data_IF_881361118485
#
_entry.id   IF_881361118485
#
_cell.length_a   1.000
_cell.length_b   1.000
_cell.length_c   1.000
_cell.angle_alpha   90.00
_cell.angle_beta   90.00
_cell.angle_gamma   90.00
#
_symmetry.space_group_name_H-M   'P 1'
#
loop_
_entity.id
_entity.type
_entity.pdbx_description
1 polymer ?
#
# COMPACT_ATOMS: atom_id res chain seq x y z
N UNK A 1 21.63 6.05 -14.60
CA UNK A 1 21.39 5.29 -13.30
C UNK A 1 21.00 5.70 -12.00
N UNK A 2 20.54 6.14 -11.49
CA UNK A 2 20.16 6.70 -9.99
C UNK A 2 20.67 5.01 -9.49
N UNK A 3 22.27 5.15 -8.42
CA UNK A 3 22.19 4.37 -7.71
C UNK A 3 20.83 3.85 -7.10
N UNK A 4 20.69 2.59 -6.43
CA UNK A 4 19.53 2.36 -5.11
C UNK A 4 19.77 3.03 -4.20
N UNK A 5 21.27 3.92 -3.62
CA UNK A 5 21.62 4.66 -2.52
C UNK A 5 21.00 5.75 -3.08
N UNK A 6 20.93 6.43 -4.21
CA UNK A 6 20.34 7.56 -4.23
C UNK A 6 18.66 8.08 -4.27
N UNK A 7 17.93 6.65 -3.87
CA UNK A 7 17.47 6.52 -3.86
C UNK A 7 16.65 6.11 -2.32
N UNK A 8 17.02 5.44 -1.61
CA UNK A 8 16.98 4.88 -0.79
C UNK A 8 17.16 5.90 0.87
N UNK A 9 18.76 6.69 0.05
CA UNK A 9 19.16 7.55 1.27
C UNK A 9 18.50 8.82 1.90
N UNK A 10 18.25 9.34 0.62
CA UNK A 10 16.88 10.80 0.66
C UNK A 10 15.80 10.29 1.63
N UNK A 11 14.97 9.08 1.05
CA UNK A 11 13.63 8.48 2.06
C UNK A 11 14.37 8.81 3.51
N UNK A 12 15.60 7.65 3.27
CA UNK A 12 15.63 7.26 4.81
C UNK A 12 15.30 8.31 5.41
N UNK A 13 16.99 9.22 5.31
CA UNK A 13 16.90 10.50 5.58
C UNK A 13 15.57 11.39 6.22
N UNK A 14 14.16 11.48 5.44
CA UNK A 14 13.03 12.23 5.63
C UNK A 14 12.29 11.42 6.79
N UNK A 15 12.59 9.98 6.90
CA UNK A 15 12.36 9.29 7.43
C UNK A 15 12.97 9.55 9.09
N UNK A 16 13.92 9.22 8.79
CA UNK A 16 14.56 9.83 10.41
C UNK A 16 14.67 11.12 10.77
N UNK A 17 14.37 12.05 10.17
CA UNK A 17 14.01 13.50 10.33
C UNK A 17 12.46 13.71 11.37
N UNK A 18 11.62 13.01 10.31
CA UNK A 18 10.28 12.72 10.82
C UNK A 18 10.26 12.13 12.39
N UNK A 19 11.03 10.83 12.21
CA UNK A 19 11.20 10.04 13.83
C UNK A 19 11.59 10.95 14.78
N UNK A 20 12.60 11.82 14.65
CA UNK A 20 13.01 12.81 15.34
C UNK A 20 12.08 14.06 15.93
N UNK A 21 11.37 14.18 15.10
CA UNK A 21 9.81 15.43 14.84
C UNK A 21 9.27 14.95 16.01
N UNK A 22 8.67 13.43 15.78
CA UNK A 22 7.27 12.84 16.37
C UNK A 22 8.16 12.45 18.25
N UNK A 23 9.48 12.34 18.07
CA UNK A 23 9.93 12.18 19.58
C UNK A 23 9.92 13.46 20.31
N UNK A 24 10.72 14.73 19.32
CA UNK A 24 10.95 15.87 20.19
C UNK A 24 9.86 17.20 19.88
N UNK A 25 8.93 17.24 19.01
CA UNK A 25 7.86 18.43 18.77
C UNK A 25 6.92 17.72 18.70
N UNK A 26 6.50 16.59 17.77
CA UNK A 26 4.86 16.34 17.28
C UNK A 26 4.34 15.52 18.51
N UNK A 27 4.00 16.46 18.82
CA UNK A 27 2.76 14.95 19.74
C UNK A 27 1.44 14.35 18.69
N UNK A 28 0.79 13.49 19.34
CA UNK A 28 -0.09 12.47 18.55
C UNK A 28 -1.45 13.68 17.71
N UNK A 29 -1.98 14.60 18.59
CA UNK A 29 -2.79 15.28 17.65
C UNK A 29 -2.00 16.32 16.91
N UNK A 30 -0.74 16.59 17.10
CA UNK A 30 -0.05 17.02 16.04
C UNK A 30 -0.11 16.16 14.53
N UNK A 31 0.59 14.93 15.05
CA UNK A 31 0.82 13.90 13.67
C UNK A 31 -0.54 13.88 13.31
N UNK A 32 -1.41 14.02 14.05
CA UNK A 32 -3.12 13.48 13.08
C UNK A 32 -3.57 14.84 12.44
N UNK A 33 -3.36 15.56 12.89
CA UNK A 33 -3.06 16.96 12.02
C UNK A 33 -2.89 17.39 11.24
N UNK A 34 -1.10 17.08 10.74
CA UNK A 34 -0.58 17.15 10.14
C UNK A 34 -0.81 15.58 8.80
N UNK A 35 -1.19 14.61 9.38
CA UNK A 35 -1.80 13.38 8.23
C UNK A 35 -3.28 14.26 7.76
N UNK A 36 -4.27 14.26 8.26
CA UNK A 36 -5.47 15.06 8.17
C UNK A 36 -5.05 16.44 6.90
N UNK A 37 -3.79 17.47 7.21
CA UNK A 37 -3.84 18.25 6.04
C UNK A 37 -3.27 17.31 4.82
N UNK A 38 -2.24 16.53 5.08
CA UNK A 38 -1.58 15.66 3.94
C UNK A 38 -3.13 14.86 3.15
N UNK A 39 -3.55 14.01 3.52
CA UNK A 39 -4.77 12.79 3.01
C UNK A 39 -5.79 14.18 2.45
N UNK A 40 -6.11 15.16 2.96
CA UNK A 40 -7.30 16.10 2.75
C UNK A 40 -7.10 16.95 1.77
N UNK A 41 -5.84 17.56 1.12
CA UNK A 41 -5.32 19.07 0.58
C UNK A 41 -4.02 18.39 -0.61
N UNK A 42 -2.94 17.90 -0.32
CA UNK A 42 -1.89 18.04 -0.33
C UNK A 42 -2.16 16.34 -1.35
N UNK A 43 -2.62 15.39 -0.80
CA UNK A 43 -2.14 14.32 -1.93
C UNK A 43 -3.79 14.16 -2.36
N UNK A 44 -4.94 14.22 -2.19
CA UNK A 44 -5.51 15.02 -3.45
C UNK A 44 -4.74 15.29 -4.83
N UNK A 45 -4.63 16.72 -4.42
CA UNK A 45 -3.76 17.14 -5.61
C UNK A 45 -2.75 16.26 -6.34
N UNK A 46 -1.87 15.48 -5.96
CA UNK A 46 -1.20 14.97 -6.57
C UNK A 46 -1.75 13.82 -7.15
N UNK A 47 -2.69 13.14 -6.83
CA UNK A 47 -3.50 12.16 -7.46
C UNK A 47 -4.07 12.45 -8.41
N UNK A 48 -5.12 13.04 -8.29
CA UNK A 48 -5.58 13.70 -9.29
C UNK A 48 -4.65 13.95 -10.57
N UNK A 49 -4.14 15.38 -9.80
CA UNK A 49 -3.49 15.62 -11.02
C UNK A 49 -2.51 14.72 -12.28
N UNK A 50 -1.76 13.43 -11.37
CA UNK A 50 -0.88 12.57 -12.03
C UNK A 50 -1.59 11.92 -13.26
N UNK A 51 -3.06 11.39 -12.29
CA UNK A 51 -4.21 10.87 -13.52
C UNK A 51 -4.79 11.55 -14.33
N UNK A 52 -4.84 12.73 -14.28
CA UNK A 52 -5.68 14.11 -15.36
C UNK A 52 -4.37 14.04 -16.19
N UNK A 53 -3.19 14.24 -15.99
CA UNK A 53 -2.40 14.55 -17.12
C UNK A 53 -1.13 12.80 -18.20
N UNK A 54 -2.22 11.74 -17.30
CA UNK A 54 -1.65 10.23 -17.70
C UNK A 54 -2.43 10.58 -19.65
N UNK A 55 -1.73 9.48 -20.07
CA UNK A 55 -2.20 9.30 -21.55
C UNK A 55 -2.42 7.55 -21.60
N UNK A 56 -3.33 7.73 -21.47
CA UNK A 56 -3.93 5.99 -21.26
C UNK A 56 -4.08 4.99 -22.91
N UNK A 57 -3.35 5.84 -23.84
CA UNK A 57 -3.36 4.80 -25.27
C UNK A 57 -2.64 3.83 -25.52
N UNK A 58 -3.69 3.06 -25.75
CA UNK A 58 -3.23 1.48 -25.32
C UNK A 58 -2.53 0.75 -24.04
N UNK A 59 -2.92 1.04 -23.03
CA UNK A 59 -2.62 0.73 -21.46
C UNK A 59 -2.62 -0.98 -21.41
N UNK A 60 -1.20 -1.09 -21.18
CA UNK A 60 -1.42 -2.91 -21.01
C UNK A 60 -1.64 -2.82 -19.59
N UNK A 61 -2.69 -4.23 -19.61
CA UNK A 61 -2.97 -4.49 -18.10
C UNK A 61 -2.20 -5.51 -17.58
N UNK A 62 -1.63 -5.75 -18.36
CA UNK A 62 -1.03 -7.47 -17.70
C UNK A 62 -0.11 -7.25 -16.50
N UNK A 63 0.07 -5.62 -16.26
CA UNK A 63 0.88 -6.17 -14.71
C UNK A 63 -0.01 -5.79 -13.58
N UNK A 64 -1.12 -5.21 -13.80
CA UNK A 64 -2.16 -5.29 -12.92
C UNK A 64 -2.45 -6.59 -12.45
N UNK A 65 -2.71 -7.41 -13.88
CA UNK A 65 -2.79 -8.66 -13.29
C UNK A 65 -2.08 -9.67 -13.10
N UNK A 66 -0.34 -9.12 -13.56
CA UNK A 66 0.34 -10.04 -12.65
C UNK A 66 0.47 -9.76 -10.96
N UNK A 67 0.39 -8.49 -10.93
CA UNK A 67 0.24 -8.10 -9.07
C UNK A 67 -0.88 -8.36 -8.33
N UNK A 68 -1.86 -8.58 -8.61
CA UNK A 68 -3.03 -8.75 -7.97
C UNK A 68 -2.80 -10.14 -8.03
N UNK A 69 -2.83 -10.95 -9.02
CA UNK A 69 -2.76 -12.38 -9.48
C UNK A 69 -1.98 -13.14 -8.36
N UNK A 70 -0.62 -12.64 -8.64
CA UNK A 70 0.32 -13.06 -7.63
C UNK A 70 0.54 -13.01 -6.14
N UNK A 71 -0.52 -11.55 -5.94
CA UNK A 71 -0.54 -11.22 -4.39
C UNK A 71 -1.95 -11.91 -4.13
N UNK A 72 -3.13 -12.54 -4.50
CA UNK A 72 -4.23 -13.43 -3.91
C UNK A 72 -3.83 -14.73 -4.41
N UNK A 73 -3.14 -15.52 -4.94
CA UNK A 73 -2.34 -16.94 -4.68
C UNK A 73 -1.39 -16.74 -3.28
N UNK A 74 -0.70 -15.72 -3.25
CA UNK A 74 -0.07 -15.71 -1.81
C UNK A 74 -0.78 -15.35 -0.89
N UNK A 75 -1.29 -14.30 -0.90
CA UNK A 75 -2.67 -14.07 0.19
C UNK A 75 -3.59 -15.48 0.71
N UNK A 76 -4.09 -16.42 0.04
CA UNK A 76 -4.82 -17.74 0.23
C UNK A 76 -3.78 -18.26 0.45
N UNK A 77 -2.46 -18.84 -0.07
CA UNK A 77 -1.38 -19.84 0.51
C UNK A 77 -1.29 -19.53 1.92
N UNK A 78 -0.69 -18.06 2.15
CA UNK A 78 -0.50 -17.56 3.85
C UNK A 78 -1.52 -17.67 4.35
N UNK A 79 -2.81 -17.44 4.37
CA UNK A 79 -3.89 -17.79 5.46
C UNK A 79 -4.49 -18.84 5.42
N UNK A 80 -4.57 -20.32 4.45
CA UNK A 80 -4.48 -21.20 4.25
C UNK A 80 -2.93 -21.96 5.65
N UNK A 81 -2.06 -21.81 4.82
CA UNK A 81 -0.81 -22.48 5.76
C UNK A 81 -1.20 -21.74 7.57
N UNK A 82 -1.25 -20.68 7.41
CA UNK A 82 -1.51 -20.04 9.05
C UNK A 82 -2.86 -21.12 9.80
N UNK A 83 -4.10 -21.15 9.19
CA UNK A 83 -5.17 -21.80 9.73
C UNK A 83 -4.62 -23.44 10.18
N UNK A 84 -3.86 -24.03 9.04
CA UNK A 84 -3.50 -25.22 9.02
C UNK A 84 -2.52 -25.45 9.98
N UNK A 85 -1.14 -24.98 10.51
CA UNK A 85 -0.23 -24.67 11.12
C UNK A 85 0.22 -24.43 12.08
N UNK A 86 -0.41 -22.92 11.89
CA UNK A 86 -0.07 -22.09 13.29
C UNK A 86 -1.79 -22.20 13.89
N UNK A 87 -2.60 -22.79 14.04
CA UNK A 87 -3.90 -23.01 15.07
C UNK A 87 -4.85 -22.03 14.86
N UNK A 88 -4.42 -20.88 13.48
CA UNK A 88 -5.39 -19.36 13.63
C UNK A 88 -6.68 -20.47 13.10
N UNK A 89 -7.81 -18.93 13.91
CA UNK A 89 -9.12 -19.25 13.35
C UNK A 89 -9.27 -18.41 11.94
N UNK A 90 -10.10 -18.49 11.27
CA UNK A 90 -10.25 -18.36 9.83
C UNK A 90 -10.34 -16.65 9.50
N UNK A 91 -11.08 -16.15 10.58
CA UNK A 91 -10.75 -14.89 10.63
C UNK A 91 -9.30 -14.21 11.08
N UNK A 92 -8.30 -15.23 12.12
CA UNK A 92 -7.28 -14.55 12.37
C UNK A 92 -6.00 -15.49 11.10
N UNK A 93 -6.45 -15.99 10.26
CA UNK A 93 -5.81 -16.86 9.28
C UNK A 93 -5.72 -15.76 8.12
N UNK A 94 -7.16 -15.13 7.59
CA UNK A 94 -7.45 -14.34 6.53
C UNK A 94 -6.61 -12.50 7.49
N UNK A 95 -6.41 -12.43 8.27
CA UNK A 95 -5.49 -11.17 8.91
C UNK A 95 -4.26 -11.59 8.28
N UNK A 96 -3.38 -12.89 8.84
CA UNK A 96 -2.13 -13.23 8.28
C UNK A 96 -2.11 -13.20 7.01
N UNK A 97 -2.64 -13.89 6.02
CA UNK A 97 -2.63 -13.37 4.84
C UNK A 97 -2.68 -12.08 4.16
N UNK A 98 -3.73 -11.12 4.56
CA UNK A 98 -3.85 -9.87 4.11
C UNK A 98 -2.53 -9.18 4.79
N UNK A 99 -1.79 -9.26 5.44
CA UNK A 99 -0.88 -8.87 6.42
C UNK A 99 0.58 -9.47 5.45
N UNK A 100 0.45 -10.17 4.68
CA UNK A 100 1.13 -11.00 3.95
C UNK A 100 1.24 -10.37 2.29
N UNK A 101 0.65 -9.59 1.97
CA UNK A 101 -0.14 -8.99 0.60
C UNK A 101 -0.29 -7.49 0.80
N UNK A 102 -0.61 -6.93 2.16
CA UNK A 102 -1.03 -5.42 1.87
C UNK A 102 -0.06 -4.74 1.95
N UNK A 103 0.34 -3.61 0.72
CA UNK A 103 1.65 -2.86 1.12
C UNK A 103 0.86 -1.22 1.58
N UNK A 104 2.01 -0.42 2.19
CA UNK A 104 2.03 0.87 2.20
C UNK A 104 2.07 1.64 0.96
N UNK A 105 1.06 1.41 0.10
CA UNK A 105 1.18 2.29 -1.27
C UNK A 105 1.17 3.47 -1.56
N UNK A 106 1.17 4.19 -0.34
CA UNK A 106 0.16 5.89 0.18
C UNK A 106 1.87 6.43 0.45
N UNK A 107 1.80 6.34 1.98
CA UNK A 107 2.96 6.74 2.83
C UNK A 107 4.45 6.95 1.81
N UNK A 108 4.68 5.25 1.94
CA UNK A 108 5.95 5.03 1.16
C UNK A 108 5.84 4.92 0.13
N UNK A 109 4.95 4.41 -0.29
CA UNK A 109 5.05 3.74 -2.21
C UNK A 109 5.20 4.85 -3.46
N UNK A 110 4.32 5.69 -2.79
CA UNK A 110 3.98 7.22 -3.79
C UNK A 110 5.27 7.87 -3.87
N UNK A 111 5.90 8.76 -3.03
CA UNK A 111 7.42 9.35 -2.84
C UNK A 111 8.38 7.80 -3.22
N UNK A 112 8.35 6.62 -2.78
CA UNK A 112 9.61 6.19 -3.55
C UNK A 112 9.52 6.21 -4.91
N UNK A 113 8.12 5.59 -5.46
CA UNK A 113 8.05 5.25 -6.67
C UNK A 113 8.26 6.57 -7.59
N UNK A 114 7.93 7.77 -7.20
CA UNK A 114 8.44 9.04 -8.13
C UNK A 114 9.95 9.20 -8.09
N UNK A 115 10.54 8.59 -6.85
CA UNK A 115 12.04 9.00 -6.54
C UNK A 115 12.54 8.23 -7.57
N UNK A 116 12.29 6.65 -7.89
CA UNK A 116 12.87 5.54 -8.55
C UNK A 116 12.94 5.56 -9.92
N UNK A 117 11.57 5.82 -10.05
CA UNK A 117 11.35 5.66 -11.77
C UNK A 117 10.44 6.99 -12.32
N UNK A 118 10.22 8.25 -11.52
CA UNK A 118 9.74 9.42 -12.08
C UNK A 118 8.26 9.13 -12.34
N UNK A 119 7.63 10.08 -13.31
CA UNK A 119 6.41 10.32 -13.24
C UNK A 119 5.61 8.64 -14.26
N UNK A 120 6.29 8.01 -15.10
CA UNK A 120 6.15 6.81 -15.66
C UNK A 120 5.70 5.75 -14.31
N UNK A 121 6.82 5.34 -13.31
CA UNK A 121 6.57 4.15 -12.14
C UNK A 121 5.54 4.98 -11.90
N UNK A 122 5.60 5.89 -10.88
CA UNK A 122 4.36 6.60 -10.41
C UNK A 122 3.11 6.43 -10.55
N UNK A 123 2.58 6.44 -12.24
CA UNK A 123 1.61 6.06 -13.08
C UNK A 123 1.24 4.88 -12.79
N UNK A 124 1.74 4.04 -12.95
CA UNK A 124 1.52 2.93 -12.99
C UNK A 124 1.73 2.33 -11.66
N UNK A 125 1.92 2.66 -10.43
CA UNK A 125 1.79 2.56 -9.12
C UNK A 125 0.38 3.17 -8.69
N UNK A 126 0.49 4.35 -9.13
CA UNK A 126 -0.78 4.99 -8.84
C UNK A 126 -2.48 4.19 -9.55
N UNK A 127 -2.15 3.16 -10.50
CA UNK A 127 -2.84 2.27 -10.94
C UNK A 127 -3.39 0.69 -10.29
N UNK A 128 -2.12 0.62 -9.57
CA UNK A 128 -1.76 -0.64 -8.76
C UNK A 128 -2.87 -0.19 -7.64
N UNK A 129 -2.71 1.27 -6.98
CA UNK A 129 -2.96 1.52 -5.52
C UNK A 129 -4.81 1.90 -6.36
N UNK A 130 -5.05 2.20 -6.95
CA UNK A 130 -6.57 2.55 -6.99
C UNK A 130 -7.21 1.06 -6.66
N UNK A 131 -6.48 0.14 -7.04
CA UNK A 131 -7.19 -1.10 -7.23
C UNK A 131 -6.90 -1.12 -6.11
N UNK A 132 -6.12 -1.68 -4.77
CA UNK A 132 -5.61 -2.49 -4.04
C UNK A 132 -6.07 -2.39 -2.73
N UNK A 133 -6.54 -1.62 -2.42
CA UNK A 133 -7.59 -1.69 -0.96
C UNK A 133 -9.20 -2.49 -1.77
N UNK A 134 -9.66 -1.92 -3.19
CA UNK A 134 -10.61 -2.70 -3.53
C UNK A 134 -10.54 -4.31 -3.61
N UNK A 135 -9.69 -4.39 -4.52
CA UNK A 135 -9.47 -5.92 -4.64
C UNK A 135 -9.22 -6.82 -3.01
N UNK A 136 -7.88 -6.31 -2.20
CA UNK A 136 -7.47 -6.90 -1.31
C UNK A 136 -8.21 -7.20 -0.14
N UNK A 137 -9.46 -5.92 0.30
CA UNK A 137 -9.79 -5.68 1.56
C UNK A 137 -11.06 -6.30 1.15
N UNK A 138 -11.82 -6.31 -0.62
CA UNK A 138 -12.64 -7.21 -0.58
C UNK A 138 -13.14 -8.54 -0.70
N UNK A 139 -11.90 -9.29 -1.38
CA UNK A 139 -11.45 -10.29 -1.21
C UNK A 139 -11.31 -11.14 0.53
N UNK A 140 -10.33 -10.39 1.41
CA UNK A 140 -10.47 -10.64 2.70
C UNK A 140 -11.97 -10.83 3.08
N UNK A 141 -13.00 -9.54 2.96
CA UNK A 141 -14.24 -9.25 3.63
C UNK A 141 -15.18 -10.80 3.08
N UNK A 142 -15.06 -10.88 2.15
CA UNK A 142 -15.79 -12.01 1.30
C UNK A 142 -15.46 -13.07 1.76
N UNK A 143 -14.22 -13.34 1.85
CA UNK A 143 -14.42 -15.10 2.29
C UNK A 143 -14.60 -15.05 4.07
N UNK A 144 -14.36 -13.65 4.76
CA UNK A 144 -14.61 -13.98 5.94
C UNK A 144 -16.16 -14.26 6.41
N UNK A 145 -16.68 -13.21 5.26
CA UNK A 145 -18.43 -13.13 5.32
C UNK A 145 -18.77 -14.55 5.19
N UNK A 146 -18.60 -15.29 4.16
CA UNK A 146 -18.78 -16.43 3.62
C UNK A 146 -17.86 -17.64 4.73
N UNK A 147 -17.37 -17.72 5.36
CA UNK A 147 -16.88 -18.57 6.54
C UNK A 147 -18.05 -18.01 7.54
N UNK A 148 -18.26 -17.02 7.87
CA UNK A 148 -20.01 -17.10 9.06
C UNK A 148 -20.45 -17.27 8.64
N UNK A 149 -21.19 -16.77 7.23
CA UNK A 149 -22.26 -17.76 6.63
C UNK A 149 -22.58 -18.94 6.57
N UNK A 150 -21.38 -19.50 6.70
CA UNK A 150 -21.03 -21.25 6.75
C UNK A 150 -21.17 -21.52 8.54
N UNK A 151 -21.03 -20.94 9.15
CA UNK A 151 -20.90 -21.37 10.64
C UNK A 151 -22.38 -20.71 11.31
N UNK A 152 -23.00 -19.38 10.62
CA UNK A 152 -24.66 -18.91 10.86
C UNK A 152 -25.14 -19.10 10.10
N UNK A 153 -26.49 -20.16 10.99
CA UNK A 153 -27.51 -20.72 9.38
C UNK A 153 -28.27 -19.53 9.06
N UNK A 154 -28.42 -18.30 9.51
CA UNK A 154 -29.17 -16.72 9.20
C UNK A 154 -28.56 -15.63 8.88
N UNK A 155 -27.54 -15.62 8.44
CA UNK A 155 -27.08 -13.92 8.21
C UNK A 155 -26.91 -13.72 6.64
N UNK A 156 -28.46 -12.92 6.37
CA UNK A 156 -28.30 -11.59 5.13
C UNK A 156 -27.58 -10.69 4.95
N UNK A 157 -26.34 -10.42 5.84
CA UNK A 157 -25.41 -9.37 5.65
C UNK A 157 -24.53 -9.37 4.43
N UNK A 158 -23.96 -10.37 3.83
CA UNK A 158 -23.12 -10.53 2.62
C UNK A 158 -23.03 -9.50 2.04
N UNK A 159 -23.97 -9.12 1.27
CA UNK A 159 -24.08 -8.26 0.14
C UNK A 159 -23.85 -6.82 0.45
N UNK A 160 -24.54 -6.38 1.92
CA UNK A 160 -24.34 -5.29 2.41
C UNK A 160 -23.01 -4.60 2.99
N UNK A 161 -22.58 -5.96 3.45
CA UNK A 161 -21.00 -5.79 3.58
C UNK A 161 -19.91 -5.72 2.50
N UNK A 162 -20.47 -6.49 1.49
CA UNK A 162 -19.46 -5.92 -0.01
C UNK A 162 -19.49 -4.93 -0.44
N UNK A 163 -20.98 -4.20 -0.52
CA UNK A 163 -21.37 -3.16 -0.77
C UNK A 163 -21.11 -1.44 0.22
N UNK A 164 -20.94 -1.65 1.06
CA UNK A 164 -20.31 -1.02 2.21
C UNK A 164 -18.83 -0.82 2.05
N UNK A 165 -17.53 -1.89 1.80
CA UNK A 165 -16.52 -2.24 1.47
C UNK A 165 -16.10 -1.69 -0.18
N UNK A 166 -17.26 -1.77 -1.07
CA UNK A 166 -17.03 -1.22 -2.29
C UNK A 166 -16.95 0.30 -1.96
N UNK A 167 -17.88 0.66 -1.52
CA UNK A 167 -18.27 2.28 -1.43
C UNK A 167 -17.56 2.97 -0.48
N UNK A 168 -17.00 2.23 0.61
CA UNK A 168 -16.20 3.38 1.44
C UNK A 168 -14.40 3.48 0.50
N UNK A 169 -14.47 2.21 -0.39
CA UNK A 169 -12.88 2.09 -0.59
C UNK A 169 -13.15 3.26 -2.01
N UNK A 170 -14.58 3.00 -3.05
CA UNK A 170 -14.13 4.23 -3.92
C UNK A 170 -14.63 5.60 -3.84
N UNK A 171 -14.89 6.37 -2.33
CA UNK A 171 -15.21 7.30 -1.62
C UNK A 171 -13.89 7.65 -0.94
N UNK A 172 -12.95 6.96 -0.90
CA UNK A 172 -12.07 7.10 0.00
C UNK A 172 -11.34 8.41 -0.50
N UNK A 173 -10.88 8.95 0.17
CA UNK A 173 -9.95 10.16 -0.18
C UNK A 173 -8.71 10.20 -1.18
N UNK A 174 -8.11 8.93 -0.96
CA UNK A 174 -7.18 8.16 -1.95
C UNK A 174 -7.83 8.20 -3.20
N UNK A 175 -9.12 7.42 -3.44
CA UNK A 175 -9.02 6.70 -5.01
C UNK A 175 -10.13 7.61 -5.50
N UNK A 176 -10.62 8.18 -5.10
CA UNK A 176 -11.84 10.01 -5.87
C UNK A 176 -10.99 10.13 -6.00
N UNK A 177 -9.68 10.70 -6.15
CA UNK A 177 -9.17 11.82 -6.56
C UNK A 177 -7.98 11.38 -7.78
N UNK A 178 -7.81 9.56 -7.56
CA UNK A 178 -7.24 8.79 -8.81
C UNK A 178 -8.47 8.88 -9.71
N UNK A 179 -9.53 8.29 -9.09
CA UNK A 179 -10.90 7.78 -10.39
C UNK A 179 -10.72 9.12 -11.33
N UNK A 180 -11.45 9.99 -10.52
CA UNK A 180 -12.08 11.66 -11.38
C UNK A 180 -10.60 11.96 -12.51
N UNK A 181 -9.63 11.81 -12.16
CA UNK A 181 -8.15 11.83 -12.30
C UNK A 181 -8.11 11.37 -13.87
N UNK A 182 -8.59 9.87 -13.60
CA UNK A 182 -8.31 8.88 -14.63
C UNK A 182 -9.96 9.57 -15.62
N UNK A 183 -10.69 9.37 -15.11
CA UNK A 183 -11.85 10.01 -16.09
C UNK A 183 -11.40 10.95 -16.92
N UNK A 184 -11.08 12.17 -16.21
CA UNK A 184 -10.48 13.83 -16.93
C UNK A 184 -9.41 13.28 -17.63
N UNK A 185 -8.55 12.57 -17.44
CA UNK A 185 -7.34 12.01 -18.49
C UNK A 185 -7.87 11.04 -19.89
N UNK A 186 -8.54 10.35 -19.89
CA UNK A 186 -9.57 9.28 -20.61
C UNK A 186 -10.79 10.52 -21.43
N UNK A 187 -11.22 11.50 -20.84
CA UNK A 187 -11.65 12.67 -21.91
C UNK A 187 -10.41 13.48 -22.71
N UNK A 188 -9.16 13.16 -22.18
CA UNK A 188 -8.47 13.82 -22.92
C UNK A 188 -8.28 15.81 -22.60
N UNK A 189 -9.06 16.16 -21.77
CA UNK A 189 -9.50 17.41 -21.20
C UNK A 189 -7.82 17.90 -20.71
N UNK A 190 -7.63 18.69 -21.33
CA UNK A 190 -6.38 19.77 -21.12
C UNK A 190 -6.33 20.96 -19.75
N UNK A 191 -6.16 20.29 -18.94
CA UNK A 191 -5.41 20.88 -17.53
C UNK A 191 -5.39 22.28 -17.32
N UNK A 192 -6.00 23.25 -17.37
CA UNK A 192 -5.57 24.71 -17.16
C UNK A 192 -4.29 25.54 -16.82
N UNK A 193 -3.68 26.31 -17.39
CA UNK A 193 -2.05 26.59 -16.39
C UNK A 193 -2.44 27.16 -15.10
N UNK A 194 -3.88 27.98 -15.07
CA UNK A 194 -4.33 28.33 -13.61
C UNK A 194 -4.64 27.44 -12.40
N UNK A 195 -4.97 26.14 -12.96
CA UNK A 195 -5.58 25.19 -11.87
C UNK A 195 -4.48 24.39 -12.15
N UNK A 196 -3.56 24.26 -13.09
CA UNK A 196 -2.41 23.15 -13.12
C UNK A 196 -1.07 23.41 -12.08
N UNK A 197 -1.03 24.67 -11.99
CA UNK A 197 0.26 25.47 -11.23
C UNK A 197 -0.30 25.23 -9.94
N UNK A 198 -1.21 25.50 -9.39
CA UNK A 198 -1.50 25.44 -7.73
C UNK A 198 -1.70 24.26 -7.37
N UNK A 199 -2.24 23.11 -7.92
CA UNK A 199 -2.31 21.64 -8.48
C UNK A 199 -0.99 21.16 -7.77
N UNK A 200 0.16 21.87 -9.17
CA UNK A 200 1.46 20.91 -8.97
C UNK A 200 2.32 21.83 -7.96
N UNK A 201 1.79 22.77 -7.05
CA UNK A 201 2.93 23.50 -6.23
C UNK A 201 2.20 22.57 -4.93
N UNK A 202 0.52 22.24 -4.27
CA UNK A 202 0.48 21.63 -3.66
C UNK A 202 0.54 20.02 -3.93
N UNK A 203 0.66 19.54 -4.73
CA UNK A 203 1.09 17.73 -5.08
C UNK A 203 2.54 17.42 -5.19
N UNK A 204 3.81 18.79 -4.98
CA UNK A 204 4.84 18.74 -4.72
C UNK A 204 5.85 18.45 -3.66
N UNK A 205 4.32 19.02 -2.45
CA UNK A 205 4.42 19.15 -1.07
C UNK A 205 4.18 17.61 -0.50
N UNK A 206 3.47 16.96 -0.96
CA UNK A 206 2.99 15.49 -0.70
C UNK A 206 3.34 14.27 -0.58
N UNK A 207 4.63 14.28 -1.48
CA UNK A 207 5.90 13.28 -1.23
C UNK A 207 6.56 13.26 -0.05
N UNK A 208 7.46 14.36 0.34
CA UNK A 208 8.13 14.87 1.52
C UNK A 208 7.56 14.78 2.32
N UNK A 209 6.28 15.37 3.16
CA UNK A 209 5.44 15.31 4.08
C UNK A 209 5.02 14.31 4.36
N UNK A 210 4.53 12.82 3.43
CA UNK A 210 3.93 11.56 3.85
C UNK A 210 5.45 11.32 4.43
N UNK A 211 6.53 11.09 4.17
CA UNK A 211 8.18 10.53 4.40
C UNK A 211 8.38 11.21 6.15
N UNK A 212 8.06 11.98 6.14
CA UNK A 212 8.09 12.49 7.33
C UNK A 212 7.33 12.13 8.54
N UNK A 213 5.74 12.02 8.05
CA UNK A 213 4.35 11.38 8.94
C UNK A 213 4.54 9.91 9.04
N UNK A 214 5.48 9.56 7.85
CA UNK A 214 5.93 7.70 8.05
C UNK A 214 7.02 7.97 9.24
N UNK A 215 7.66 8.80 9.31
CA UNK A 215 8.68 8.42 10.25
C UNK A 215 8.09 8.70 11.75
N UNK A 216 7.44 9.94 12.20
CA UNK A 216 6.32 10.68 13.56
C UNK A 216 5.27 9.44 13.47
N UNK A 217 5.28 8.45 12.78
CA UNK A 217 4.25 7.93 13.33
C UNK A 217 4.81 5.96 13.60
N UNK A 218 5.91 5.70 13.16
CA UNK A 218 7.59 5.15 13.88
C UNK A 218 7.68 5.31 15.07
N UNK A 219 7.88 6.41 15.06
CA UNK A 219 8.42 7.30 16.52
C UNK A 219 7.14 6.95 17.87
N UNK A 220 5.80 6.71 17.52
CA UNK A 220 4.69 6.70 18.75
C UNK A 220 4.91 4.77 18.27
N UNK A 221 4.71 4.05 17.84
CA UNK A 221 4.89 2.56 17.69
C UNK A 221 5.49 2.13 18.88
N UNK A 222 4.71 1.13 19.70
CA UNK A 222 5.24 0.23 20.82
C UNK A 222 5.36 -1.57 20.39
N UNK A 223 6.54 -1.95 20.11
CA UNK A 223 6.70 -2.98 19.98
C UNK A 223 5.76 -4.24 21.08
N UNK A 224 5.13 -5.27 20.58
CA UNK A 224 4.21 -5.70 21.69
C UNK A 224 5.01 -7.43 21.29
N UNK A 225 4.44 -7.88 22.45
CA UNK A 225 4.82 -9.64 22.86
C UNK A 225 4.83 -10.15 22.03
N UNK A 226 4.02 -10.07 20.30
CA UNK A 226 3.89 -11.23 19.56
C UNK A 226 4.69 -11.18 18.26
N UNK A 227 6.37 -11.25 18.77
CA UNK A 227 7.21 -10.76 18.28
C UNK A 227 6.95 -12.05 16.72
N UNK A 228 6.70 -13.56 17.29
CA UNK A 228 6.98 -14.21 16.14
C UNK A 228 5.57 -14.29 15.30
N UNK A 229 4.96 -14.23 15.18
CA UNK A 229 3.71 -13.98 14.19
C UNK A 229 4.07 -12.31 13.28
N UNK A 230 4.62 -11.49 14.17
CA UNK A 230 4.81 -10.54 13.63
C UNK A 230 6.30 -10.78 12.38
N UNK A 231 7.08 -11.49 12.67
CA UNK A 231 7.96 -11.50 12.28
C UNK A 231 8.01 -12.25 10.94
N UNK A 232 7.04 -13.29 10.97
CA UNK A 232 6.56 -14.39 10.19
C UNK A 232 5.34 -13.50 8.96
N UNK A 233 5.34 -12.79 9.19
CA UNK A 233 3.93 -11.66 8.53
C UNK A 233 5.44 -10.87 7.82
N UNK A 234 6.13 -10.11 8.43
CA UNK A 234 7.43 -9.32 7.85
C UNK A 234 8.15 -9.80 7.15
N UNK A 235 8.51 -11.35 7.13
CA UNK A 235 9.23 -11.77 5.99
C UNK A 235 8.35 -12.34 4.83
N UNK A 236 7.19 -12.60 5.30
CA UNK A 236 5.86 -13.33 4.15
C UNK A 236 5.77 -12.11 3.26
N UNK A 237 5.98 -10.64 3.46
CA UNK A 237 5.14 -9.39 3.13
C UNK A 237 6.52 -9.04 2.29
N UNK A 238 7.47 -8.94 3.48
CA UNK A 238 8.83 -7.73 2.75
C UNK A 238 9.89 -8.55 1.56
N UNK A 239 9.69 -9.71 1.65
CA UNK A 239 10.42 -10.54 1.04
C UNK A 239 9.90 -11.71 -0.19
N UNK A 240 8.89 -12.08 0.80
CA UNK A 240 8.30 -13.68 -0.38
C UNK A 240 7.63 -13.29 -1.27
N UNK A 241 6.74 -12.32 -0.69
CA UNK A 241 5.98 -11.33 -1.72
C UNK A 241 6.90 -10.57 -3.08
N UNK A 242 7.64 -9.59 -2.51
CA UNK A 242 8.48 -9.35 -4.00
C UNK A 242 9.01 -10.19 -4.75
N UNK A 243 9.90 -11.22 -4.29
CA UNK A 243 10.54 -12.52 -4.97
C UNK A 243 9.35 -13.09 -5.76
N UNK A 244 7.89 -13.40 -5.12
CA UNK A 244 7.01 -13.79 -5.99
C UNK A 244 6.80 -13.08 -7.42
N UNK A 245 6.67 -11.89 -6.85
CA UNK A 245 6.11 -10.79 -7.74
C UNK A 245 7.46 -10.72 -9.09
N UNK A 246 8.78 -10.46 -8.53
CA UNK A 246 9.57 -10.75 -9.29
C UNK A 246 9.69 -11.70 -10.15
N UNK A 247 9.33 -13.18 -9.68
CA UNK A 247 9.59 -14.45 -10.32
C UNK A 247 8.27 -14.50 -11.97
N UNK A 248 7.48 -14.35 -11.07
CA UNK A 248 6.12 -14.20 -11.93
C UNK A 248 6.14 -13.02 -13.09
N UNK A 249 6.87 -12.05 -12.53
CA UNK A 249 6.82 -10.67 -13.99
C UNK A 249 7.62 -10.97 -15.06
N UNK A 250 9.00 -11.63 -14.51
CA UNK A 250 10.19 -12.50 -15.31
C UNK A 250 9.65 -13.54 -16.07
N UNK A 251 8.76 -14.24 -15.74
CA UNK A 251 8.52 -15.08 -16.56
C UNK A 251 7.16 -15.46 -17.70
N UNK A 252 7.11 -14.12 -17.52
CA UNK A 252 5.96 -13.07 -18.56
C UNK A 252 6.62 -12.30 -19.39
N UNK A 253 7.29 -11.90 -18.99
CA UNK A 253 8.74 -10.95 -19.97
C UNK A 253 7.81 -9.82 -19.93
N UNK A 254 7.48 -9.16 -18.54
CA UNK A 254 7.24 -7.82 -18.43
C UNK A 254 8.24 -6.81 -18.61
N UNK A 255 7.90 -5.81 -19.03
CA UNK A 255 8.84 -4.59 -19.52
C UNK A 255 9.80 -4.31 -17.88
N UNK A 256 11.23 -3.81 -18.02
CA UNK A 256 11.57 -3.34 -17.09
C UNK A 256 11.38 -2.70 -16.38
N UNK A 257 10.71 -1.94 -16.73
CA UNK A 257 9.47 -0.56 -15.90
C UNK A 257 8.86 -1.25 -15.08
N UNK A 258 7.90 -2.30 -15.76
CA UNK A 258 6.69 -2.57 -14.77
C UNK A 258 7.12 -3.28 -13.85
N UNK A 259 7.91 -4.74 -14.00
CA UNK A 259 8.52 -5.47 -13.00
C UNK A 259 9.56 -4.47 -11.91
N UNK A 260 10.03 -3.67 -12.08
CA UNK A 260 10.89 -2.47 -11.01
C UNK A 260 9.68 -2.00 -10.62
N UNK A 261 8.43 -1.65 -11.09
CA UNK A 261 7.34 -0.75 -10.30
C UNK A 261 6.44 -2.12 -9.35
N UNK A 262 6.20 -3.13 -10.00
CA UNK A 262 5.65 -4.00 -9.36
C UNK A 262 6.30 -4.69 -8.08
N UNK A 263 7.23 -5.21 -8.64
CA UNK A 263 8.74 -5.56 -7.50
C UNK A 263 8.75 -4.37 -5.98
N UNK A 264 8.68 -3.24 -6.37
CA UNK A 264 9.04 -2.17 -5.48
C UNK A 264 7.89 -2.05 -4.76
N UNK A 265 6.82 -2.20 -5.22
CA UNK A 265 5.05 -1.88 -4.43
C UNK A 265 5.66 -3.18 -3.55
N UNK A 266 6.09 -4.33 -3.94
CA UNK A 266 5.41 -5.55 -2.82
C UNK A 266 6.32 -5.45 -1.82
N UNK A 267 7.05 -4.97 -2.15
CA UNK A 267 8.33 -4.68 -1.11
C UNK A 267 8.35 -3.43 0.17
N UNK A 268 7.14 -2.92 -0.26
CA UNK A 268 6.65 -1.67 0.44
C UNK A 268 6.57 -2.92 2.02
N UNK A 269 7.08 -1.97 2.99
CA UNK A 269 6.19 -2.18 4.41
C UNK A 269 4.55 -2.52 4.43
N UNK A 270 4.26 -3.35 5.27
CA UNK A 270 3.02 -3.31 5.31
C UNK A 270 1.52 -2.64 5.96
N UNK A 271 1.17 -1.75 5.72
CA UNK A 271 -0.44 -0.72 5.24
C UNK A 271 -1.10 -1.07 6.55
N UNK A 272 -1.43 0.27 7.15
CA UNK A 272 -2.40 0.48 8.23
C UNK A 272 -3.59 -0.54 7.82
N UNK A 273 -3.79 -0.57 6.78
CA UNK A 273 -5.77 -1.24 6.56
C UNK A 273 -5.87 -2.79 6.99
N UNK A 274 -4.09 -3.40 7.22
CA UNK A 274 -4.56 -4.46 7.77
C UNK A 274 -4.72 -4.47 9.36
N UNK A 275 -4.97 -3.57 9.84
CA UNK A 275 -4.26 -2.98 11.41
C UNK A 275 -6.02 -3.14 11.71
N UNK A 276 -6.66 -1.73 10.49
CA UNK A 276 -7.91 -1.38 10.37
C UNK A 276 -9.23 -2.51 10.44
N UNK A 277 -8.61 -4.27 9.49
CA UNK A 277 -9.30 -4.85 9.18
C UNK A 277 -9.04 -6.06 10.52
N UNK A 278 -7.85 -6.41 10.81
CA UNK A 278 -8.31 -6.80 12.27
C UNK A 278 -8.74 -6.57 13.35
N UNK A 279 -8.89 -5.16 13.58
CA UNK A 279 -9.43 -4.23 14.77
C UNK A 279 -11.22 -4.71 14.57
N UNK A 280 -11.43 -4.37 13.35
CA UNK A 280 -12.80 -4.39 12.87
C UNK A 280 -13.67 -5.90 13.52
N UNK A 281 -12.63 -6.80 13.32
CA UNK A 281 -13.18 -8.24 13.50
C UNK A 281 -12.86 -8.81 14.81
N UNK A 282 -11.28 -7.95 15.75
CA UNK A 282 -11.45 -8.63 16.71
C UNK A 282 -10.16 -9.28 17.04
N UNK A 283 -9.45 -9.60 16.04
CA UNK A 283 -8.10 -11.12 15.54
C UNK A 283 -6.62 -9.95 15.32
N UNK A 284 -6.09 -10.56 16.27
CA UNK A 284 -4.15 -10.69 16.35
C UNK A 284 -3.96 -9.04 15.84
N UNK A 285 -5.15 -8.44 16.60
CA UNK A 285 -4.50 -7.15 16.67
C UNK A 285 -3.02 -6.62 17.01
N UNK A 286 -2.73 -7.25 17.92
CA UNK A 286 -1.30 -7.14 18.84
C UNK A 286 -0.08 -7.73 17.80
N UNK A 287 -0.51 -8.42 17.46
CA UNK A 287 0.44 -9.27 16.19
C UNK A 287 0.69 -8.41 15.28
N UNK A 288 -0.45 -7.83 14.46
CA UNK A 288 -0.68 -7.20 13.36
C UNK A 288 -0.13 -5.29 13.84
N UNK A 289 -0.13 -5.07 14.99
CA UNK A 289 0.59 -4.29 14.87
C UNK A 289 2.27 -3.91 15.43
N UNK A 290 3.01 -5.07 15.98
CA UNK A 290 4.27 -5.79 16.41
C UNK A 290 4.52 -5.41 14.47
N UNK A 291 3.96 -6.54 13.33
CA UNK A 291 4.22 -6.66 12.05
C UNK A 291 4.38 -4.74 11.63
N UNK A 292 3.19 -4.15 11.67
CA UNK A 292 3.43 -3.04 10.68
C UNK A 292 4.85 -2.33 11.48
N UNK A 293 4.98 -2.19 12.28
CA UNK A 293 6.49 -1.69 13.12
C UNK A 293 7.71 -2.59 12.51
N UNK A 294 7.79 -3.74 12.63
CA UNK A 294 8.96 -4.52 12.15
C UNK A 294 8.87 -4.74 10.38
N UNK A 295 7.91 -4.66 9.87
CA UNK A 295 7.97 -4.05 8.41
C UNK A 295 8.01 -2.95 8.14
N UNK A 296 8.21 -1.82 8.69
CA UNK A 296 8.17 -0.53 8.33
C UNK A 296 9.79 -0.70 8.52
N UNK A 297 10.59 -1.19 9.65
CA UNK A 297 11.90 -0.90 9.61
C UNK A 297 12.56 -2.17 9.01
N UNK A 298 11.86 -3.14 8.23
CA UNK A 298 12.95 -4.10 7.37
C UNK A 298 12.14 -3.37 6.04
N UNK A 299 11.85 -2.40 5.41
CA UNK A 299 11.63 -1.95 4.58
C UNK A 299 12.42 -1.16 3.79
N UNK A 300 13.61 -1.13 4.91
CA UNK A 300 14.52 -0.23 4.31
C UNK A 300 15.94 -1.37 3.53
N UNK A 301 15.91 -2.54 3.88
CA UNK A 301 16.29 -3.45 3.43
C UNK A 301 15.48 -3.98 2.08
N UNK A 302 14.30 -4.37 2.78
CA UNK A 302 13.35 -4.74 1.17
C UNK A 302 13.52 -4.47 0.15
N UNK A 303 13.40 -3.05 0.44
CA UNK A 303 13.32 -1.77 -0.90
C UNK A 303 14.96 -1.87 -1.47
N UNK A 304 16.11 -1.69 -0.54
CA UNK A 304 17.07 -2.19 -1.26
C UNK A 304 17.52 -3.38 -1.91
N UNK A 305 17.28 -4.46 -1.67
CA UNK A 305 17.29 -5.56 -2.05
C UNK A 305 16.05 -5.82 -3.16
N UNK A 306 15.14 -4.87 -3.55
CA UNK A 306 13.80 -5.10 -4.46
C UNK A 306 14.80 -4.44 -5.90
N UNK A 307 15.31 -2.77 -5.10
CA UNK A 307 15.69 -1.92 -6.22
C UNK A 307 16.66 -2.31 -6.33
N UNK A 308 18.10 -2.96 -6.22
CA UNK A 308 19.15 -3.49 -6.30
C UNK A 308 19.01 -4.75 -7.16
N UNK A 309 17.85 -5.28 -7.55
CA UNK A 309 17.98 -6.35 -8.37
C UNK A 309 16.96 -5.98 -9.77
N UNK A 310 16.07 -4.69 -9.17
CA UNK A 310 15.11 -4.55 -10.59
C UNK A 310 15.59 -3.10 -10.88
N UNK A 311 16.70 -2.56 -10.73
CA UNK A 311 17.12 -1.09 -11.00
C UNK A 311 17.50 -1.45 -12.37
N UNK A 312 17.25 -0.43 -13.78
CA UNK A 312 17.90 -0.95 -14.95
C UNK A 312 19.26 -0.39 -15.53
#
# INVERSE_FOLDING_TARGET
>A
MLSTVSVILPAAIIVIAGFVAGRRVLDPTGIKALSDLCFLLFLPCLLFRSMATARFGGSDVTPLAVYFGTSLVWFFFVALYSRQNAGQSTAGAIVMGLGAVFSNTVQLGIPIQKLAFGDAGLKLHLSILALHSLVLLTTATVWLEVSRARESANDNSLGRNIFNVVKTSVLHPVILPILVGLLWGFAEWPLPPWADQPLGFLASAAGPLMLVLMGAQLSTMKLSEHLRGAFAITIAKNFMHPLLIFGVAWALGLSPLATAVLVTCAALPMGSNVFLFAQRYSVNENVVTAATAISSLAALASLTIALAIVAP
#
